data_IF_622551685192
#
_entry.id   IF_622551685192
#
_cell.length_a   1.000
_cell.length_b   1.000
_cell.length_c   1.000
_cell.angle_alpha   90.00
_cell.angle_beta   90.00
_cell.angle_gamma   90.00
#
_symmetry.space_group_name_H-M   'P 1'
#
loop_
_entity.id
_entity.type
_entity.pdbx_description
1 polymer ?
#
# COMPACT_ATOMS: atom_id res chain seq x y z
N UNK A 1 -10.11 -3.83 -36.35
CA UNK A 1 -9.04 -2.98 -36.08
C UNK A 1 -7.58 -3.79 -36.63
N UNK A 2 -7.62 -4.74 -35.89
CA UNK A 2 -6.61 -6.06 -36.36
C UNK A 2 -7.68 -7.25 -36.49
N UNK A 3 -7.40 -7.64 -37.61
CA UNK A 3 -7.67 -8.89 -38.68
C UNK A 3 -7.72 -10.10 -37.73
N UNK A 4 -7.56 -9.94 -36.33
CA UNK A 4 -7.36 -11.51 -35.39
C UNK A 4 -8.30 -11.47 -34.57
N UNK A 5 -9.00 -12.83 -33.98
CA UNK A 5 -9.25 -12.96 -33.09
C UNK A 5 -8.93 -11.98 -31.45
N UNK A 6 -9.97 -11.80 -31.01
CA UNK A 6 -9.84 -11.23 -29.56
C UNK A 6 -9.49 -12.44 -29.12
N UNK A 7 -9.62 -13.62 -28.53
CA UNK A 7 -9.12 -14.80 -28.24
C UNK A 7 -7.84 -14.72 -28.09
N UNK A 8 -7.35 -14.67 -29.04
CA UNK A 8 -5.80 -15.11 -29.62
C UNK A 8 -4.88 -13.93 -29.44
N UNK A 9 -5.32 -12.51 -28.85
CA UNK A 9 -5.18 -11.41 -28.53
C UNK A 9 -4.57 -11.55 -26.97
N UNK A 10 -3.39 -10.75 -26.59
CA UNK A 10 -3.02 -10.58 -25.51
C UNK A 10 -2.57 -9.13 -24.96
N UNK A 11 -2.18 -8.71 -23.56
CA UNK A 11 -1.55 -7.22 -23.50
C UNK A 11 -0.48 -7.60 -22.70
N UNK A 12 0.91 -7.36 -23.25
CA UNK A 12 2.11 -7.05 -22.18
C UNK A 12 2.89 -6.20 -22.61
N UNK A 13 3.34 -5.77 -21.50
CA UNK A 13 5.12 -4.45 -22.11
C UNK A 13 4.53 -3.70 -22.50
N UNK A 14 3.19 -3.57 -22.76
CA UNK A 14 2.59 -1.62 -23.67
C UNK A 14 2.18 -2.54 -25.18
N UNK A 15 2.50 -4.14 -25.50
CA UNK A 15 2.06 -4.42 -26.66
C UNK A 15 1.13 -5.51 -26.91
N UNK A 16 0.30 -5.85 -27.77
CA UNK A 16 -0.48 -6.52 -27.96
C UNK A 16 0.04 -7.84 -29.28
N UNK A 17 0.12 -8.65 -28.18
CA UNK A 17 0.81 -10.05 -28.79
C UNK A 17 -0.56 -10.87 -29.40
N UNK A 18 0.00 -11.41 -30.24
CA UNK A 18 -0.83 -12.61 -30.79
C UNK A 18 -0.20 -13.88 -30.31
N UNK A 19 -0.93 -14.45 -28.98
CA UNK A 19 -0.35 -16.05 -28.36
C UNK A 19 -0.19 -17.09 -28.69
N UNK A 20 -1.17 -17.00 -29.88
CA UNK A 20 -0.86 -18.32 -31.17
C UNK A 20 0.71 -18.29 -31.40
N UNK A 21 0.59 -16.94 -32.14
CA UNK A 21 2.13 -16.70 -33.65
C UNK A 21 3.33 -16.17 -32.38
N UNK A 22 3.06 -15.69 -31.16
CA UNK A 22 4.03 -15.32 -29.99
C UNK A 22 4.74 -14.25 -30.50
N UNK A 23 3.80 -13.50 -31.63
CA UNK A 23 4.55 -11.95 -31.94
C UNK A 23 3.67 -11.09 -31.51
N UNK A 24 4.64 -9.73 -31.64
CA UNK A 24 3.74 -8.46 -31.67
C UNK A 24 3.01 -7.88 -32.60
N UNK A 25 1.78 -7.60 -32.76
CA UNK A 25 1.10 -7.67 -33.06
C UNK A 25 1.23 -5.57 -33.43
N UNK A 26 0.99 -5.02 -32.78
CA UNK A 26 1.07 -3.97 -32.99
C UNK A 26 1.43 -3.20 -30.85
N UNK A 27 1.64 -1.87 -30.94
CA UNK A 27 2.05 -1.31 -29.50
C UNK A 27 0.45 -0.76 -29.26
N UNK A 28 0.17 -0.21 -27.81
CA UNK A 28 -1.12 0.03 -27.69
C UNK A 28 -0.92 1.38 -27.69
N UNK A 29 0.29 2.21 -27.91
CA UNK A 29 0.33 3.52 -28.62
C UNK A 29 -0.22 3.49 -29.71
N UNK A 30 -0.01 2.58 -30.91
CA UNK A 30 -0.48 2.38 -32.32
C UNK A 30 -1.93 2.15 -32.20
N UNK A 31 -2.38 1.81 -31.07
CA UNK A 31 -3.93 1.45 -31.16
C UNK A 31 -4.58 3.35 -30.64
N UNK A 32 -4.00 3.41 -29.66
CA UNK A 32 -4.63 4.69 -28.82
C UNK A 32 -4.40 6.26 -29.80
N UNK A 33 -3.30 6.00 -31.21
CA UNK A 33 -2.76 7.07 -31.95
C UNK A 33 -4.20 7.25 -33.06
N UNK A 34 -4.26 6.06 -33.56
CA UNK A 34 -5.47 5.62 -34.04
C UNK A 34 -6.71 5.67 -34.00
N UNK A 35 -6.75 4.94 -33.16
CA UNK A 35 -8.29 5.75 -32.26
C UNK A 35 -8.84 7.29 -32.45
N UNK A 36 -7.57 7.78 -31.65
CA UNK A 36 -7.76 9.21 -31.46
C UNK A 36 -7.63 10.22 -32.56
N UNK A 37 -7.08 9.89 -33.71
CA UNK A 37 -6.33 10.53 -35.03
C UNK A 37 -7.23 9.89 -35.98
N UNK A 38 -8.35 9.34 -36.12
CA UNK A 38 -8.59 8.46 -37.08
C UNK A 38 -10.00 9.77 -37.61
N UNK A 39 -9.88 10.44 -38.78
CA UNK A 39 -10.58 11.84 -39.21
C UNK A 39 -12.16 11.41 -39.23
N UNK A 40 -12.14 9.75 -39.49
CA UNK A 40 -13.87 9.57 -39.86
C UNK A 40 -14.17 9.06 -38.43
N UNK A 41 -13.79 8.78 -38.03
CA UNK A 41 -14.66 8.24 -36.59
C UNK A 41 -13.44 8.29 -35.31
N UNK A 42 -13.10 9.70 -34.68
CA UNK A 42 -12.44 9.77 -33.61
C UNK A 42 -12.96 8.86 -32.21
N UNK A 43 -11.84 8.18 -31.85
CA UNK A 43 -12.48 7.42 -30.57
C UNK A 43 -11.42 7.82 -29.21
N UNK A 44 -12.43 7.89 -28.20
CA UNK A 44 -11.32 7.81 -26.87
C UNK A 44 -11.56 6.77 -26.08
N UNK A 45 -10.27 6.44 -25.62
CA UNK A 45 -10.52 4.78 -24.97
C UNK A 45 -10.66 5.35 -23.21
N UNK A 46 -11.77 5.36 -23.05
CA UNK A 46 -12.24 5.16 -21.92
C UNK A 46 -12.79 3.99 -21.10
N UNK A 47 -12.52 3.76 -19.95
CA UNK A 47 -13.37 2.35 -19.17
C UNK A 47 -13.75 2.52 -18.00
N UNK A 48 -14.62 2.36 -17.47
CA UNK A 48 -15.04 2.29 -15.97
C UNK A 48 -15.21 1.34 -15.47
N UNK A 49 -14.47 1.08 -14.52
CA UNK A 49 -15.71 -0.66 -13.54
C UNK A 49 -15.66 -0.53 -12.16
N UNK A 50 -16.50 -1.06 -11.73
CA UNK A 50 -17.32 -0.50 -10.47
C UNK A 50 -17.24 -2.25 -9.58
N UNK A 51 -16.28 -2.37 -8.62
CA UNK A 51 -16.02 -3.08 -7.69
C UNK A 51 -16.43 -3.19 -6.49
N UNK A 52 -17.26 -4.16 -6.14
CA UNK A 52 -18.03 -4.25 -4.31
C UNK A 52 -17.24 -5.37 -4.39
N UNK A 53 -16.15 -5.47 -2.80
CA UNK A 53 -15.61 -6.76 -2.54
C UNK A 53 -16.89 -7.52 -1.59
N UNK A 54 -17.47 -8.36 -1.65
CA UNK A 54 -18.27 -9.33 -0.87
C UNK A 54 -17.93 -10.08 0.44
N UNK A 55 -16.43 -9.92 0.11
CA UNK A 55 -15.53 -10.16 1.39
C UNK A 55 -14.85 -9.42 1.90
N UNK A 56 -14.02 -9.54 3.18
CA UNK A 56 -12.73 -8.94 3.61
C UNK A 56 -11.35 -9.63 2.79
N UNK A 57 -10.27 -8.53 2.68
CA UNK A 57 -8.79 -8.82 2.61
C UNK A 57 -8.66 -9.33 4.21
N UNK A 58 -8.00 -10.38 4.56
CA UNK A 58 -7.37 -11.11 5.65
C UNK A 58 -6.44 -10.51 5.62
N UNK A 59 -5.44 -9.96 6.13
CA UNK A 59 -3.92 -9.67 6.95
C UNK A 59 -3.43 -10.11 8.49
N UNK A 60 -2.42 -10.42 8.10
CA UNK A 60 -2.16 -11.27 9.58
C UNK A 60 -0.54 -10.47 9.89
N UNK A 61 -0.05 -10.49 10.85
CA UNK A 61 1.12 -10.12 11.50
C UNK A 61 1.60 -10.27 13.02
N UNK A 62 2.61 -10.14 13.24
CA UNK A 62 3.28 -11.03 14.83
C UNK A 62 3.93 -9.47 14.29
N UNK A 63 3.90 -8.71 16.21
CA UNK A 63 4.94 -8.43 16.59
C UNK A 63 5.72 -8.52 17.96
N UNK A 64 6.98 -8.80 18.19
CA UNK A 64 7.98 -8.72 18.82
C UNK A 64 8.73 -7.46 19.68
N UNK A 65 8.67 -7.71 20.78
CA UNK A 65 9.14 -6.56 21.90
C UNK A 65 10.02 -6.79 22.46
N UNK A 66 11.31 -6.09 22.41
CA UNK A 66 12.22 -6.65 23.70
C UNK A 66 12.75 -5.20 24.39
N UNK A 67 12.33 -5.06 25.88
CA UNK A 67 12.28 -4.21 26.38
C UNK A 67 13.42 -4.58 27.56
N UNK A 68 13.63 -3.18 27.95
CA UNK A 68 14.50 -3.33 29.32
C UNK A 68 13.71 -2.11 30.28
N UNK A 69 13.91 -2.94 31.91
CA UNK A 69 13.02 -1.93 32.70
C UNK A 69 13.83 -1.60 34.13
N UNK A 70 13.95 -0.55 33.97
CA UNK A 70 14.60 -0.05 35.47
C UNK A 70 13.43 -0.56 36.73
N UNK A 71 14.36 -1.08 37.40
CA UNK A 71 12.87 -2.10 38.72
C UNK A 71 13.49 -0.48 39.41
N UNK A 72 13.95 0.11 40.27
CA UNK A 72 13.66 1.41 40.81
C UNK A 72 12.83 2.31 40.71
N UNK A 73 13.11 2.58 38.84
CA UNK A 73 12.69 3.87 38.42
C UNK A 73 10.74 3.88 37.45
N UNK A 74 10.60 2.47 37.15
CA UNK A 74 10.29 1.99 36.27
C UNK A 74 10.10 2.30 35.10
N UNK A 75 11.42 2.87 34.62
CA UNK A 75 11.18 3.60 33.32
C UNK A 75 11.50 2.43 32.10
N UNK A 76 11.11 2.24 30.95
CA UNK A 76 10.91 1.04 30.13
C UNK A 76 11.51 1.64 28.98
N UNK A 77 12.52 0.99 28.79
CA UNK A 77 13.39 1.22 26.97
C UNK A 77 13.63 0.27 26.67
N UNK A 78 12.85 0.25 25.29
CA UNK A 78 12.53 -0.42 24.07
C UNK A 78 13.68 -0.55 22.91
N UNK A 79 14.44 -2.12 23.42
CA UNK A 79 15.75 -2.70 22.82
C UNK A 79 15.82 -2.64 21.26
N UNK A 80 14.50 -3.36 21.01
CA UNK A 80 14.38 -3.82 19.75
C UNK A 80 12.98 -4.00 19.59
N UNK A 81 12.12 -3.69 17.95
CA UNK A 81 11.03 -4.16 17.69
C UNK A 81 10.87 -4.70 16.36
N UNK A 82 10.23 -5.96 16.77
CA UNK A 82 10.51 -7.10 15.11
C UNK A 82 9.11 -7.09 14.72
N UNK A 83 8.36 -6.41 14.03
CA UNK A 83 7.20 -6.55 13.30
C UNK A 83 6.92 -7.15 11.68
N UNK A 84 6.10 -8.28 12.05
CA UNK A 84 6.24 -8.86 10.55
C UNK A 84 4.71 -8.70 10.14
N UNK A 85 4.33 -8.46 8.95
CA UNK A 85 2.89 -8.80 8.29
C UNK A 85 3.16 -9.05 6.85
N UNK A 86 2.14 -10.07 7.04
CA UNK A 86 1.11 -10.97 5.48
C UNK A 86 0.22 -10.03 4.95
N UNK A 87 0.55 -9.09 3.95
CA UNK A 87 -0.76 -8.16 3.31
C UNK A 87 -0.97 -8.79 1.93
N UNK A 88 -0.37 -10.43 1.71
CA UNK A 88 -0.45 -10.42 0.25
C UNK A 88 0.41 -10.01 -0.37
N UNK A 89 -0.14 -9.43 -1.62
CA UNK A 89 1.01 -8.81 -2.84
C UNK A 89 0.79 -7.74 -2.59
N UNK A 90 1.98 -7.49 -2.00
CA UNK A 90 3.07 -6.09 -2.17
C UNK A 90 2.97 -5.59 -3.95
N UNK A 91 2.33 -4.23 -3.84
CA UNK A 91 2.42 -3.18 -5.09
C UNK A 91 3.75 -2.60 -5.13
N UNK A 92 3.82 -1.65 -3.74
CA UNK A 92 5.44 -1.46 -3.89
C UNK A 92 5.98 -1.45 -2.32
N UNK A 93 7.29 -2.11 -2.52
CA UNK A 93 7.91 -2.19 -1.47
C UNK A 93 8.36 -1.45 -0.08
N UNK A 94 8.87 -0.20 -0.79
CA UNK A 94 9.13 0.61 0.17
C UNK A 94 8.08 1.53 0.94
N UNK A 95 7.00 1.89 -0.09
CA UNK A 95 5.67 2.53 0.82
C UNK A 95 5.34 1.15 1.81
N UNK A 96 5.05 0.40 1.53
CA UNK A 96 4.93 -1.00 2.55
C UNK A 96 5.84 -1.36 3.68
N UNK A 97 6.91 -1.00 3.42
CA UNK A 97 8.12 -0.93 4.61
C UNK A 97 7.43 0.50 5.43
N UNK A 98 7.46 1.74 4.48
CA UNK A 98 7.48 3.05 5.22
C UNK A 98 5.71 2.98 6.11
N UNK A 99 4.87 2.10 5.60
CA UNK A 99 3.89 1.91 6.46
C UNK A 99 3.69 1.13 7.62
N UNK A 100 4.77 -0.04 8.03
CA UNK A 100 4.91 -1.10 9.12
C UNK A 100 5.77 -0.14 9.61
N UNK A 101 6.79 1.40 9.79
CA UNK A 101 7.82 1.57 10.19
C UNK A 101 6.43 2.76 11.36
N UNK A 102 6.09 3.46 10.51
CA UNK A 102 5.23 4.27 10.99
C UNK A 102 3.87 3.71 11.94
N UNK A 103 3.41 2.74 11.71
CA UNK A 103 2.49 1.95 12.59
C UNK A 103 3.19 1.40 13.82
N UNK A 104 4.10 1.15 13.60
CA UNK A 104 5.42 0.90 14.66
C UNK A 104 5.15 1.65 15.44
N UNK A 105 5.98 3.13 14.84
CA UNK A 105 6.14 4.02 15.92
C UNK A 105 4.71 4.86 16.54
N UNK A 106 3.85 4.52 16.00
CA UNK A 106 2.33 4.77 16.63
C UNK A 106 2.46 4.10 17.43
N UNK A 107 2.45 2.67 17.31
CA UNK A 107 2.38 1.59 18.31
C UNK A 107 3.24 2.01 19.84
N UNK A 108 4.49 2.33 19.54
CA UNK A 108 4.94 2.89 20.46
C UNK A 108 4.78 4.18 21.77
N UNK A 109 4.41 5.25 20.63
CA UNK A 109 3.78 6.33 20.99
C UNK A 109 2.56 5.89 21.95
N UNK A 110 2.04 5.41 21.66
CA UNK A 110 0.60 4.57 22.11
C UNK A 110 0.57 4.07 23.54
N UNK A 111 1.40 3.18 23.44
CA UNK A 111 2.14 1.96 24.49
C UNK A 111 2.97 2.29 25.78
N UNK A 112 3.54 3.85 25.61
CA UNK A 112 4.55 4.41 26.47
C UNK A 112 4.28 5.76 26.78
N UNK A 113 3.72 6.44 25.85
CA UNK A 113 3.93 8.09 26.17
C UNK A 113 2.48 8.56 25.59
N UNK A 114 1.52 7.89 25.07
CA UNK A 114 0.13 8.53 25.02
C UNK A 114 -1.40 8.35 26.10
N UNK A 115 -1.65 9.13 26.20
CA UNK A 115 -2.51 8.88 27.81
C UNK A 115 -3.80 9.83 27.33
N UNK A 116 -5.42 9.41 27.51
CA UNK A 116 -6.02 10.68 27.39
C UNK A 116 -6.74 10.63 29.13
N UNK A 117 -6.66 11.43 29.44
CA UNK A 117 -7.11 11.82 30.69
C UNK A 117 -8.75 12.06 30.96
N UNK A 118 -10.22 11.37 31.05
CA UNK A 118 -11.47 12.47 30.96
C UNK A 118 -11.36 12.31 32.51
N UNK A 119 -11.45 14.19 32.62
CA UNK A 119 -12.44 14.62 33.81
C UNK A 119 -13.63 15.08 33.62
N UNK A 120 -14.57 14.84 34.48
CA UNK A 120 -16.31 14.88 34.22
C UNK A 120 -16.48 16.64 33.40
N UNK A 121 -15.26 17.31 33.54
CA UNK A 121 -15.81 18.52 33.25
C UNK A 121 -15.03 19.04 31.83
N UNK A 122 -13.84 18.03 31.42
CA UNK A 122 -12.70 18.35 30.60
C UNK A 122 -12.00 17.11 29.94
N UNK A 123 -11.46 16.95 28.83
CA UNK A 123 -10.69 15.88 28.16
C UNK A 123 -9.45 16.75 28.01
N UNK A 124 -8.50 16.07 28.81
CA UNK A 124 -6.87 16.53 28.45
C UNK A 124 -6.36 15.15 27.64
N UNK A 125 -5.50 15.80 26.44
CA UNK A 125 -4.63 14.48 26.00
C UNK A 125 -3.44 15.08 26.02
N UNK A 126 -2.16 14.18 26.57
CA UNK A 126 -0.92 14.36 26.67
C UNK A 126 -0.10 13.68 25.25
N UNK A 127 -0.22 14.13 24.08
CA UNK A 127 0.76 13.91 23.08
C UNK A 127 2.32 13.86 22.61
N UNK A 128 3.00 12.42 23.20
CA UNK A 128 4.24 13.01 22.69
C UNK A 128 5.01 12.69 21.44
N UNK A 129 4.40 12.62 20.24
CA UNK A 129 4.64 11.88 18.76
C UNK A 129 5.62 12.67 18.43
N UNK A 130 5.85 13.89 18.85
CA UNK A 130 7.18 14.95 18.46
C UNK A 130 8.31 14.71 18.88
N UNK A 131 8.81 13.40 19.89
CA UNK A 131 9.79 13.48 20.69
C UNK A 131 10.61 11.86 19.83
N UNK A 132 9.20 10.93 19.50
CA UNK A 132 9.79 9.68 19.13
C UNK A 132 10.59 9.87 17.66
N UNK A 133 9.94 10.28 16.79
CA UNK A 133 10.73 10.60 15.41
C UNK A 133 12.31 10.76 15.55
N UNK A 134 12.78 12.08 16.63
CA UNK A 134 14.02 12.06 16.49
C UNK A 134 14.84 11.18 17.33
N UNK A 135 14.55 10.63 17.52
CA UNK A 135 15.42 9.32 18.59
C UNK A 135 15.58 8.48 17.65
N UNK A 136 14.87 7.64 16.61
CA UNK A 136 14.85 6.73 15.74
C UNK A 136 15.58 7.37 13.97
N UNK A 137 15.89 8.46 14.04
CA UNK A 137 16.81 8.81 12.95
C UNK A 137 18.03 9.46 13.55
#
# INVERSE_FOLDING_TARGET
MLAEDRKNLDLRDGNVINKTRREIVCTVEDITMKLFYDYKNPQTLTKEAYYSPTTNALTFGAAFTEVTIDASTGKVEIEKITAIIDCGKVINPDLAEGQVEGGTAMSVAYGLYEEILIDEKQVESEMAIFWIIKFLL
#
